data_IF_017094621369
#
_entry.id   IF_017094621369
#
_cell.length_a   1.000
_cell.length_b   1.000
_cell.length_c   1.000
_cell.angle_alpha   90.00
_cell.angle_beta   90.00
_cell.angle_gamma   90.00
#
_symmetry.space_group_name_H-M   'P 1'
#
loop_
_entity.id
_entity.type
_entity.pdbx_description
1 polymer ?
#
# COMPACT_ATOMS: atom_id res chain seq x y z
N UNK A 1 -37.65 17.48 3.76
CA UNK A 1 -36.68 18.65 3.91
C UNK A 1 -36.35 19.70 2.93
N UNK A 2 -36.06 20.60 3.43
CA UNK A 2 -35.54 21.85 2.07
C UNK A 2 -34.57 21.36 2.24
N UNK A 3 -34.33 21.62 0.62
CA UNK A 3 -32.84 21.24 0.07
C UNK A 3 -32.48 22.49 -0.93
N UNK A 4 -31.70 23.68 -0.51
CA UNK A 4 -30.87 24.63 -1.14
C UNK A 4 -31.24 24.87 -2.58
N UNK A 5 -31.56 25.70 -2.86
CA UNK A 5 -31.73 25.79 -4.41
C UNK A 5 -33.05 24.96 -5.29
N UNK A 6 -34.07 24.29 -4.36
CA UNK A 6 -34.84 23.48 -5.14
C UNK A 6 -36.78 24.06 -4.36
N UNK A 7 -37.10 23.68 -5.27
CA UNK A 7 -38.72 24.56 -4.95
C UNK A 7 -39.55 23.19 -4.15
N UNK A 8 -39.06 21.99 -5.03
CA UNK A 8 -39.61 20.81 -4.96
C UNK A 8 -39.53 20.38 -3.30
N UNK A 9 -40.88 19.71 -3.11
CA UNK A 9 -40.72 18.67 -1.85
C UNK A 9 -39.89 17.42 -1.68
N UNK A 10 -38.65 17.71 -0.99
CA UNK A 10 -37.72 16.29 -0.78
C UNK A 10 -38.11 15.44 0.88
N UNK A 11 -38.37 14.06 0.03
CA UNK A 11 -38.40 13.24 1.30
C UNK A 11 -36.85 12.37 1.75
N UNK A 12 -36.73 12.25 2.71
CA UNK A 12 -35.58 11.25 3.13
C UNK A 12 -36.36 9.95 3.44
N UNK A 13 -35.83 9.18 2.78
CA UNK A 13 -35.95 7.23 3.29
C UNK A 13 -34.89 7.15 4.57
N UNK A 14 -35.29 7.03 5.45
CA UNK A 14 -34.51 6.28 6.37
C UNK A 14 -35.09 4.93 6.70
N UNK A 15 -33.96 3.56 6.30
CA UNK A 15 -34.35 2.60 6.17
C UNK A 15 -33.74 2.11 7.46
N UNK A 16 -34.55 1.02 8.07
CA UNK A 16 -34.19 0.65 9.76
C UNK A 16 -34.67 -0.28 10.07
N UNK A 17 -34.97 -1.06 9.45
CA UNK A 17 -35.01 -2.65 8.70
C UNK A 17 -33.58 -3.39 8.60
N UNK A 18 -32.97 -3.41 9.90
CA UNK A 18 -31.80 -4.54 9.45
C UNK A 18 -31.95 -5.71 9.37
N UNK A 19 -31.37 -6.80 8.92
CA UNK A 19 -31.39 -8.34 8.14
C UNK A 19 -30.16 -8.90 8.14
N UNK A 20 -30.04 -10.60 9.10
CA UNK A 20 -28.91 -10.98 8.67
C UNK A 20 -29.11 -11.94 7.52
N UNK A 21 -29.23 -11.75 6.94
CA UNK A 21 -29.39 -12.65 5.52
C UNK A 21 -27.97 -12.85 4.38
N UNK A 22 -26.84 -12.32 4.41
CA UNK A 22 -25.57 -12.62 3.61
C UNK A 22 -25.70 -14.05 3.44
N UNK A 23 -25.48 -14.67 2.71
CA UNK A 23 -25.13 -15.63 2.31
C UNK A 23 -23.47 -16.22 1.94
N UNK A 24 -22.95 -16.26 2.71
CA UNK A 24 -21.06 -16.63 2.95
C UNK A 24 -20.68 -17.66 2.17
N UNK A 25 -21.66 -18.66 1.31
CA UNK A 25 -21.33 -19.87 0.74
C UNK A 25 -21.31 -19.01 -0.38
N UNK A 26 -22.54 -18.32 -1.09
CA UNK A 26 -23.09 -18.21 -2.48
C UNK A 26 -22.24 -16.89 -2.71
N UNK A 27 -22.05 -16.08 -1.74
CA UNK A 27 -21.24 -14.53 -1.95
C UNK A 27 -19.55 -14.99 -2.85
N UNK A 28 -19.38 -14.34 -3.64
CA UNK A 28 -17.82 -14.67 -4.38
C UNK A 28 -16.80 -14.77 -3.20
N UNK A 29 -16.70 -13.97 -1.77
CA UNK A 29 -16.35 -13.68 -0.91
C UNK A 29 -16.54 -12.94 0.53
N UNK A 30 -16.48 -13.95 1.21
CA UNK A 30 -16.66 -13.22 2.99
C UNK A 30 -15.46 -13.71 3.63
N UNK A 31 -15.58 -12.31 4.13
CA UNK A 31 -14.20 -12.84 5.68
C UNK A 31 -14.41 -11.40 6.84
N UNK A 32 -13.68 -12.09 8.08
CA UNK A 32 -14.32 -11.54 9.17
C UNK A 32 -13.13 -11.03 10.03
N UNK A 33 -13.16 -10.36 10.44
CA UNK A 33 -12.29 -9.68 11.12
C UNK A 33 -11.75 -10.53 12.48
N UNK A 34 -10.74 -11.16 12.69
CA UNK A 34 -9.58 -12.10 13.56
C UNK A 34 -9.10 -10.68 14.45
N UNK A 35 -8.85 -11.75 15.34
CA UNK A 35 -7.83 -11.59 16.52
C UNK A 35 -6.28 -10.75 15.98
N UNK A 36 -6.01 -11.45 14.94
CA UNK A 36 -4.26 -11.16 14.57
C UNK A 36 -4.51 -9.97 13.69
N UNK A 37 -5.64 -9.04 13.48
CA UNK A 37 -5.57 -8.37 13.01
C UNK A 37 -5.28 -6.96 13.38
N UNK A 38 -5.81 -6.70 14.89
CA UNK A 38 -5.15 -6.35 15.88
C UNK A 38 -6.46 -5.09 16.13
N UNK A 39 -7.76 -5.56 16.04
CA UNK A 39 -8.61 -4.83 15.94
C UNK A 39 -10.01 -5.48 16.63
N UNK A 40 -9.98 -5.79 17.84
CA UNK A 40 -10.35 -6.50 18.75
C UNK A 40 -11.65 -6.10 19.30
N UNK A 41 -12.66 -5.08 19.11
CA UNK A 41 -14.11 -4.33 18.96
C UNK A 41 -14.65 -4.78 17.76
N UNK A 42 -13.97 -5.62 16.56
CA UNK A 42 -14.70 -5.77 15.53
C UNK A 42 -14.42 -7.40 14.97
N UNK A 43 -13.82 -7.88 15.87
CA UNK A 43 -13.56 -9.66 15.70
C UNK A 43 -14.89 -10.45 15.75
N UNK A 44 -15.36 -11.01 14.72
CA UNK A 44 -16.90 -11.55 14.37
C UNK A 44 -17.23 -10.69 13.29
N UNK A 45 -17.08 -9.42 13.21
CA UNK A 45 -17.84 -8.67 12.29
C UNK A 45 -17.12 -8.85 10.78
N UNK A 46 -18.28 -9.01 9.72
CA UNK A 46 -17.45 -8.25 8.25
C UNK A 46 -16.73 -7.58 8.17
N UNK A 47 -15.54 -8.13 7.79
CA UNK A 47 -14.42 -7.28 7.11
C UNK A 47 -14.25 -6.94 5.81
N UNK A 48 -14.88 -7.96 4.91
CA UNK A 48 -14.88 -7.75 3.28
C UNK A 48 -16.19 -8.62 3.19
N UNK A 49 -16.80 -8.08 2.38
CA UNK A 49 -18.10 -8.84 1.61
C UNK A 49 -18.04 -8.34 0.00
N UNK A 50 -17.41 -9.29 -0.86
CA UNK A 50 -17.37 -9.51 -2.68
C UNK A 50 -18.57 -10.19 -2.94
N UNK A 51 -19.40 -9.93 -4.21
CA UNK A 51 -19.91 -10.56 -4.83
C UNK A 51 -20.98 -10.91 -4.07
N UNK A 52 -21.52 -9.97 -3.20
CA UNK A 52 -22.94 -9.92 -2.28
C UNK A 52 -23.77 -11.01 -2.68
N UNK A 53 -24.28 -12.04 -2.27
CA UNK A 53 -25.48 -12.77 -2.52
C UNK A 53 -26.07 -12.95 -0.92
N UNK A 54 -27.27 -13.03 -1.39
CA UNK A 54 -28.53 -13.09 0.12
C UNK A 54 -29.10 -14.21 0.09
N UNK A 55 -29.33 -15.15 1.20
CA UNK A 55 -30.53 -16.29 1.60
C UNK A 55 -31.61 -15.41 1.96
N UNK A 56 -32.16 -15.98 0.69
CA UNK A 56 -33.74 -15.20 0.58
C UNK A 56 -34.60 -15.76 2.13
N UNK A 57 -34.22 -17.12 2.57
CA UNK A 57 -35.37 -17.86 3.24
C UNK A 57 -35.16 -16.65 4.65
N UNK A 58 -33.75 -15.92 4.73
CA UNK A 58 -33.92 -15.42 6.25
C UNK A 58 -34.06 -14.09 5.46
N UNK A 59 -34.47 -13.40 4.53
CA UNK A 59 -35.40 -12.24 4.45
C UNK A 59 -36.40 -12.41 4.84
N UNK A 60 -37.48 -12.98 5.01
CA UNK A 60 -38.60 -13.15 5.54
C UNK A 60 -39.60 -11.97 3.98
N UNK A 61 -40.77 -11.26 4.90
CA UNK A 61 -41.46 -10.83 4.21
C UNK A 61 -40.60 -9.44 4.03
N UNK A 62 -39.26 -8.99 4.27
CA UNK A 62 -38.74 -7.87 3.91
C UNK A 62 -38.37 -7.30 2.58
N UNK A 63 -39.17 -5.61 2.42
CA UNK A 63 -39.54 -5.70 0.85
C UNK A 63 -38.14 -4.22 0.79
N UNK A 64 -37.68 -3.78 1.76
CA UNK A 64 -36.68 -3.13 1.71
C UNK A 64 -36.07 -2.97 2.95
N UNK A 65 -34.84 -3.29 3.13
CA UNK A 65 -33.70 -3.67 4.52
C UNK A 65 -32.44 -3.08 4.00
N UNK A 66 -31.17 -2.67 5.24
CA UNK A 66 -30.35 -3.36 5.52
C UNK A 66 -29.79 -4.23 5.98
N UNK A 67 -28.39 -4.65 4.98
CA UNK A 67 -27.89 -6.25 5.78
C UNK A 67 -27.34 -5.97 7.20
N UNK A 68 -27.26 -6.48 7.84
CA UNK A 68 -26.39 -7.16 9.05
C UNK A 68 -25.12 -7.29 9.27
N UNK A 69 -24.13 -5.87 9.44
CA UNK A 69 -22.83 -6.15 9.47
C UNK A 69 -22.31 -5.75 8.60
N UNK A 70 -22.63 -5.35 6.90
CA UNK A 70 -22.17 -4.84 5.95
C UNK A 70 -22.95 -3.92 5.36
N UNK A 71 -22.55 -2.60 4.80
CA UNK A 71 -23.52 -1.70 4.39
C UNK A 71 -23.57 -1.83 3.14
N UNK A 72 -25.40 -2.75 3.36
CA UNK A 72 -25.93 -2.58 1.79
C UNK A 72 -27.29 -2.51 1.75
N UNK A 73 -28.16 -1.30 1.26
CA UNK A 73 -29.46 -1.44 0.65
C UNK A 73 -29.96 -2.69 0.15
N UNK A 74 -30.92 -3.41 0.76
CA UNK A 74 -31.13 -4.40 -0.78
C UNK A 74 -32.64 -3.89 -0.62
N UNK A 75 -33.38 -3.88 -1.64
CA UNK A 75 -35.06 -3.87 -2.38
C UNK A 75 -35.46 -4.68 -2.89
N UNK A 76 -36.51 -5.28 -2.87
CA UNK A 76 -37.15 -6.30 -3.37
C UNK A 76 -37.21 -5.66 -5.40
N UNK A 77 -37.68 -6.99 -6.04
CA UNK A 77 -38.03 -6.62 -7.20
C UNK A 77 -39.30 -6.08 -7.38
N UNK A 78 -40.31 -5.70 -6.82
CA UNK A 78 -41.27 -5.41 -6.56
C UNK A 78 -40.50 -3.60 -6.49
N UNK A 79 -40.40 -3.46 -5.25
CA UNK A 79 -40.01 -2.30 -5.43
C UNK A 79 -38.83 -1.40 -6.35
N UNK A 80 -37.93 -1.94 -6.66
CA UNK A 80 -36.65 -2.11 -7.86
C UNK A 80 -37.94 -1.74 -9.16
N UNK A 81 -39.08 -2.56 -9.41
CA UNK A 81 -39.70 -1.88 -11.12
C UNK A 81 -40.58 -0.94 -10.54
N UNK A 82 -40.88 -0.69 -9.22
CA UNK A 82 -41.40 1.02 -9.21
C UNK A 82 -40.33 2.21 -9.71
N UNK A 83 -39.28 1.84 -9.06
CA UNK A 83 -38.16 2.70 -9.14
C UNK A 83 -38.22 3.14 -10.47
N UNK A 84 -37.72 1.92 -11.20
CA UNK A 84 -37.52 2.51 -12.64
C UNK A 84 -38.61 2.81 -13.72
N UNK A 85 -39.75 2.20 -13.33
CA UNK A 85 -41.34 2.93 -13.92
C UNK A 85 -41.68 4.58 -13.74
N UNK A 86 -40.83 4.77 -12.20
CA UNK A 86 -41.01 6.57 -11.76
C UNK A 86 -40.09 7.37 -12.77
N UNK A 87 -39.14 6.73 -13.42
CA UNK A 87 -38.11 7.37 -13.84
C UNK A 87 -36.86 8.02 -12.65
N UNK A 88 -36.87 7.40 -11.39
CA UNK A 88 -35.71 7.46 -10.20
C UNK A 88 -34.90 7.49 -10.80
N UNK A 89 -33.78 8.50 -10.77
CA UNK A 89 -32.26 8.56 -10.85
C UNK A 89 -31.17 8.05 -10.13
N UNK A 90 -30.57 7.56 -10.26
CA UNK A 90 -29.24 8.04 -9.44
C UNK A 90 -28.91 6.04 -8.92
N UNK A 91 -30.25 5.41 -8.37
CA UNK A 91 -29.81 4.04 -8.27
C UNK A 91 -29.46 3.41 -9.16
N UNK A 92 -28.36 2.15 -9.24
CA UNK A 92 -27.69 0.96 -9.73
C UNK A 92 -28.22 -0.12 -9.19
N UNK A 93 -29.01 -1.46 -9.62
CA UNK A 93 -29.10 -2.46 -9.01
C UNK A 93 -28.46 -3.34 -9.50
N UNK A 94 -27.64 -4.54 -8.42
CA UNK A 94 -27.03 -5.65 -8.98
C UNK A 94 -28.03 -6.71 -8.50
N UNK A 95 -28.20 -7.72 -9.03
CA UNK A 95 -28.95 -8.89 -8.56
C UNK A 95 -28.03 -9.52 -7.17
N UNK A 96 -28.47 -10.07 -6.43
CA UNK A 96 -28.01 -10.18 -4.85
C UNK A 96 -28.57 -11.64 -4.65
N UNK A 97 -29.67 -11.96 -5.30
CA UNK A 97 -29.80 -13.36 -5.37
C UNK A 97 -29.15 -14.39 -6.48
N UNK A 98 -29.54 -15.76 -6.15
CA UNK A 98 -28.81 -16.80 -6.69
C UNK A 98 -27.80 -16.76 -6.78
N UNK A 99 -27.10 -17.99 -7.26
CA UNK A 99 -25.83 -17.93 -7.62
C UNK A 99 -24.75 -16.73 -7.94
N UNK A 100 -22.90 -17.07 -7.41
CA UNK A 100 -22.46 -16.51 -7.73
C UNK A 100 -22.30 -16.42 -9.08
N UNK A 101 -21.59 -14.93 -9.65
CA UNK A 101 -21.54 -14.34 -10.68
C UNK A 101 -20.37 -15.15 -11.67
N UNK A 102 -19.41 -15.46 -10.72
CA UNK A 102 -18.00 -16.13 -11.00
C UNK A 102 -18.02 -17.52 -11.00
N UNK A 103 -17.45 -18.32 -11.13
CA UNK A 103 -17.13 -19.65 -11.05
C UNK A 103 -16.29 -20.56 -10.10
N UNK A 104 -16.46 -21.53 -9.43
CA UNK A 104 -16.41 -22.07 -8.12
C UNK A 104 -14.42 -21.76 -8.06
N UNK A 105 -14.06 -22.04 -9.50
CA UNK A 105 -12.76 -22.24 -9.84
C UNK A 105 -12.56 -20.42 -9.81
N UNK A 106 -12.38 -19.85 -10.34
CA UNK A 106 -12.14 -18.11 -10.23
C UNK A 106 -12.41 -17.95 -9.02
N UNK A 107 -13.23 -17.92 -7.85
CA UNK A 107 -13.55 -17.71 -6.22
C UNK A 107 -12.22 -18.49 -5.62
N UNK A 108 -12.12 -19.65 -6.27
CA UNK A 108 -11.06 -20.51 -5.19
C UNK A 108 -9.63 -20.08 -5.92
N UNK A 109 -9.48 -19.64 -7.40
CA UNK A 109 -8.46 -18.42 -7.15
C UNK A 109 -7.99 -16.88 -6.62
N UNK A 110 -9.31 -16.52 -6.74
CA UNK A 110 -9.32 -15.20 -6.06
C UNK A 110 -9.23 -15.59 -4.61
N UNK A 111 -9.63 -16.45 -3.87
CA UNK A 111 -9.23 -16.45 -2.58
C UNK A 111 -7.99 -16.92 -2.43
N UNK A 112 -6.87 -17.99 -2.95
CA UNK A 112 -5.99 -18.43 -2.83
C UNK A 112 -4.85 -16.89 -3.36
N UNK A 113 -5.33 -16.21 -4.38
CA UNK A 113 -4.58 -15.30 -4.86
C UNK A 113 -4.52 -14.01 -3.33
N UNK A 114 -5.56 -13.53 -2.75
CA UNK A 114 -5.92 -12.55 -1.38
C UNK A 114 -4.89 -13.54 -0.10
N UNK A 115 -5.65 -14.77 0.10
CA UNK A 115 -4.51 -15.42 1.06
C UNK A 115 -3.27 -15.00 1.30
N UNK A 116 -2.17 -15.24 -0.29
CA UNK A 116 -1.12 -15.25 -0.32
C UNK A 116 -0.54 -13.62 -0.05
N UNK A 117 -1.27 -12.57 -0.58
CA UNK A 117 -1.31 -11.00 0.14
C UNK A 117 -1.59 -10.80 1.41
N UNK A 118 -2.07 -11.43 1.83
CA UNK A 118 -2.88 -11.15 3.46
C UNK A 118 -1.67 -11.76 4.36
N UNK A 119 -1.18 -13.11 3.82
CA UNK A 119 0.16 -13.31 4.53
C UNK A 119 1.52 -12.19 4.25
N UNK A 120 1.83 -11.93 3.46
CA UNK A 120 2.94 -11.30 2.74
C UNK A 120 2.70 -9.81 3.52
N UNK A 121 1.45 -8.99 3.50
CA UNK A 121 1.16 -8.12 3.94
C UNK A 121 1.22 -7.87 5.73
N UNK A 122 0.71 -8.87 6.09
CA UNK A 122 0.95 -9.50 7.75
C UNK A 122 2.34 -9.26 8.27
N UNK A 123 2.78 -10.18 7.48
CA UNK A 123 4.09 -10.11 8.42
C UNK A 123 5.37 -9.61 7.75
N UNK A 124 5.10 -8.35 6.93
CA UNK A 124 5.65 -7.09 6.35
C UNK A 124 5.14 -6.19 7.58
N UNK A 125 3.63 -6.10 7.70
CA UNK A 125 3.64 -4.97 9.07
C UNK A 125 4.24 -5.31 10.04
N UNK A 126 4.35 -6.85 10.82
CA UNK A 126 4.84 -7.36 11.91
C UNK A 126 6.35 -7.01 11.71
N UNK A 127 7.00 -6.82 10.40
CA UNK A 127 8.43 -6.23 10.48
C UNK A 127 8.29 -5.03 10.77
N UNK A 128 7.84 -4.17 9.92
CA UNK A 128 7.79 -2.91 10.09
C UNK A 128 7.50 -2.14 11.34
N UNK A 129 6.37 -2.82 12.30
CA UNK A 129 6.30 -2.50 13.85
C UNK A 129 7.69 -3.06 14.45
N UNK A 130 8.76 -3.81 14.25
CA UNK A 130 9.89 -3.77 14.84
C UNK A 130 10.83 -2.81 14.90
N UNK A 131 10.54 -1.78 13.91
CA UNK A 131 11.31 -0.86 13.23
C UNK A 131 10.75 0.88 14.06
N UNK A 132 9.25 1.01 15.29
CA UNK A 132 9.65 2.36 15.43
C UNK A 132 7.80 2.08 15.47
N UNK A 133 7.21 3.00 15.80
CA UNK A 133 5.59 3.24 15.62
C UNK A 133 5.12 3.31 14.27
N UNK A 134 4.83 2.37 13.88
CA UNK A 134 3.82 2.16 12.49
C UNK A 134 2.44 3.41 12.19
N UNK A 135 2.70 4.22 11.28
CA UNK A 135 1.33 5.18 11.32
C UNK A 135 0.10 4.33 10.90
N UNK A 136 -1.41 4.61 11.16
CA UNK A 136 -2.30 3.88 10.52
C UNK A 136 -2.42 3.89 8.93
N UNK A 137 -2.00 5.06 8.56
CA UNK A 137 -2.05 5.80 7.00
C UNK A 137 -1.64 5.09 6.30
N UNK A 138 -1.78 4.16 5.10
CA UNK A 138 -1.41 3.75 4.05
C UNK A 138 -1.13 4.49 2.77
N UNK A 139 -0.03 4.97 2.06
CA UNK A 139 -0.28 6.24 1.21
C UNK A 139 -0.29 4.96 0.12
N UNK A 140 -0.76 5.46 -0.78
CA UNK A 140 -1.35 4.92 -2.44
C UNK A 140 -0.62 6.36 -3.45
N UNK A 141 -0.18 6.24 -4.20
CA UNK A 141 -0.36 7.02 -5.87
C UNK A 141 -1.47 7.00 -6.53
N UNK A 142 -1.69 8.23 -6.54
CA UNK A 142 -2.52 8.63 -7.85
C UNK A 142 -2.72 7.58 -8.82
N UNK A 143 -1.37 7.30 -9.28
CA UNK A 143 -1.20 6.63 -10.47
C UNK A 143 -0.42 5.23 -10.36
N UNK A 144 -1.67 4.25 -10.46
CA UNK A 144 -1.03 2.96 -9.81
C UNK A 144 -0.58 2.12 -11.29
N UNK A 145 1.08 1.73 -11.23
CA UNK A 145 1.84 1.20 -12.22
C UNK A 145 1.67 -0.06 -12.18
N UNK A 146 1.48 -1.03 -13.01
CA UNK A 146 1.99 -2.32 -13.04
C UNK A 146 3.25 -2.96 -12.56
N UNK A 147 3.69 -2.65 -12.64
CA UNK A 147 5.39 -2.84 -12.31
C UNK A 147 5.67 -3.63 -11.07
N UNK A 148 4.91 -3.59 -10.44
CA UNK A 148 5.04 -4.10 -8.59
C UNK A 148 4.06 -5.61 -9.07
N UNK A 149 5.16 -6.33 -8.44
CA UNK A 149 4.64 -7.80 -8.52
C UNK A 149 3.07 -8.45 -8.05
N UNK A 150 2.58 -7.31 -7.11
CA UNK A 150 1.10 -7.65 -6.55
C UNK A 150 -0.04 -6.46 -7.10
N UNK A 151 0.39 -5.92 -8.00
CA UNK A 151 -0.03 -4.59 -9.13
C UNK A 151 -0.83 -3.20 -7.96
N UNK A 152 -0.25 -3.55 -7.07
CA UNK A 152 -0.04 -2.86 -5.74
C UNK A 152 0.59 -1.60 -5.29
N UNK A 153 1.00 -0.55 -5.29
CA UNK A 153 1.86 0.00 -4.77
C UNK A 153 1.60 0.85 -3.87
N UNK A 154 2.11 0.57 -2.52
CA UNK A 154 1.62 1.15 -0.93
C UNK A 154 3.04 1.51 -0.20
N UNK A 155 2.99 2.55 0.47
CA UNK A 155 3.99 2.99 1.26
C UNK A 155 3.33 2.68 2.73
N UNK A 156 4.52 2.91 3.50
CA UNK A 156 4.38 2.84 5.12
C UNK A 156 5.05 3.68 5.49
N UNK A 157 4.69 4.53 6.74
CA UNK A 157 5.38 5.66 7.35
C UNK A 157 5.53 4.98 9.06
N UNK A 158 6.75 5.09 9.40
CA UNK A 158 7.41 4.63 10.48
C UNK A 158 7.94 5.82 11.46
N UNK A 159 7.41 6.56 12.73
CA UNK A 159 7.59 7.00 13.37
C UNK A 159 8.73 6.35 14.17
N UNK A 160 10.16 7.00 14.34
CA UNK A 160 11.47 6.31 14.73
C UNK A 160 12.08 7.54 15.93
N UNK A 161 12.89 7.30 16.81
CA UNK A 161 12.91 7.91 17.79
C UNK A 161 13.53 9.27 17.23
N UNK A 162 14.33 10.28 18.21
CA UNK A 162 14.48 11.74 18.37
C UNK A 162 13.70 12.72 16.90
N UNK A 163 12.29 12.25 16.91
CA UNK A 163 11.58 12.60 15.86
C UNK A 163 11.70 12.40 14.38
N UNK A 164 12.81 11.51 14.21
CA UNK A 164 12.35 11.31 12.49
C UNK A 164 11.92 10.25 12.17
N UNK A 165 11.57 9.89 10.88
CA UNK A 165 10.57 9.58 9.70
C UNK A 165 11.31 8.54 8.99
N UNK A 166 10.86 7.17 9.11
CA UNK A 166 11.53 6.10 8.21
C UNK A 166 9.94 5.71 7.14
N UNK A 167 10.41 6.10 5.86
CA UNK A 167 9.55 5.29 4.97
C UNK A 167 10.11 4.36 4.34
N UNK A 168 9.44 3.20 3.99
CA UNK A 168 9.13 1.78 3.49
C UNK A 168 8.46 1.32 2.21
N UNK A 169 8.78 1.07 1.27
CA UNK A 169 8.00 0.27 0.27
C UNK A 169 7.00 -0.53 1.04
N UNK A 170 5.66 -1.06 0.46
CA UNK A 170 5.18 -2.02 1.16
C UNK A 170 3.99 -2.68 -0.14
N UNK A 171 5.17 -3.51 -0.70
CA UNK A 171 4.52 -4.26 -2.20
C UNK A 171 5.65 -4.45 -3.12
N UNK A 172 6.70 -4.53 -3.20
CA UNK A 172 8.12 -4.86 -3.89
C UNK A 172 8.36 -6.12 -3.48
N UNK A 173 8.07 -6.91 -2.23
CA UNK A 173 8.11 -8.10 -1.87
C UNK A 173 6.87 -8.70 -1.86
N UNK A 174 5.85 -8.09 -2.55
CA UNK A 174 4.61 -9.06 -2.90
C UNK A 174 4.47 -10.33 -3.74
N UNK A 175 3.52 -11.36 -3.33
CA UNK A 175 3.56 -12.57 -4.51
C UNK A 175 3.00 -12.40 -5.93
N UNK A 176 3.74 -12.59 -6.82
CA UNK A 176 2.90 -11.54 -8.16
C UNK A 176 1.91 -11.96 -8.42
N UNK A 177 0.76 -11.30 -8.76
CA UNK A 177 -0.68 -11.40 -8.61
C UNK A 177 -0.85 -12.42 -9.53
N UNK A 178 -0.43 -12.58 -11.11
CA UNK A 178 -1.06 -13.40 -11.95
C UNK A 178 -0.21 -14.76 -11.67
N UNK A 179 0.06 -14.87 -10.40
CA UNK A 179 1.08 -16.36 -10.10
C UNK A 179 0.44 -16.69 -8.87
N UNK A 180 -0.31 -17.98 -8.82
CA UNK A 180 -0.90 -18.53 -7.86
C UNK A 180 -0.22 -18.85 -7.01
N UNK A 181 1.14 -18.99 -6.60
CA UNK A 181 2.30 -19.72 -6.15
C UNK A 181 2.70 -18.64 -4.83
N UNK A 182 3.27 -18.81 -3.63
CA UNK A 182 3.94 -18.03 -2.78
C UNK A 182 5.36 -18.01 -3.20
N UNK A 183 5.65 -16.22 -3.22
CA UNK A 183 6.85 -15.98 -3.71
C UNK A 183 7.36 -14.72 -2.99
N UNK A 184 8.29 -14.32 -2.49
CA UNK A 184 8.71 -13.07 -2.39
C UNK A 184 8.86 -12.31 -2.90
N UNK A 185 8.14 -11.90 -4.61
CA UNK A 185 8.11 -10.99 -5.35
C UNK A 185 9.91 -10.47 -5.80
N UNK A 186 9.94 -9.36 -5.92
CA UNK A 186 11.20 -9.01 -6.36
C UNK A 186 12.38 -9.42 -5.11
N UNK A 187 11.68 -9.80 -4.07
CA UNK A 187 13.03 -10.05 -2.72
C UNK A 187 13.05 -9.06 -1.72
N UNK A 188 13.15 -8.10 -2.55
CA UNK A 188 13.21 -6.62 -1.33
C UNK A 188 12.15 -5.53 -0.82
N UNK A 189 12.42 -4.80 0.05
CA UNK A 189 11.82 -3.93 0.41
C UNK A 189 12.54 -3.12 0.24
N UNK A 190 12.53 -1.11 -0.16
CA UNK A 190 13.20 -0.03 0.26
C UNK A 190 12.84 0.81 1.47
N UNK A 191 13.76 1.67 1.96
CA UNK A 191 13.47 2.21 2.72
C UNK A 191 14.74 3.67 2.71
N UNK A 192 13.70 4.62 3.07
CA UNK A 192 14.61 5.96 3.11
C UNK A 192 14.32 6.33 4.89
N UNK A 193 15.03 6.88 5.66
CA UNK A 193 15.02 7.52 6.78
C UNK A 193 15.25 9.32 6.43
N UNK A 194 14.96 10.04 6.93
CA UNK A 194 14.84 11.60 7.65
C UNK A 194 14.86 12.49 9.28
N UNK A 195 15.43 13.23 9.28
CA UNK A 195 15.92 13.63 10.24
C UNK A 195 14.78 14.66 11.02
N UNK A 196 13.65 14.33 10.20
CA UNK A 196 12.51 15.44 10.58
C UNK A 196 11.21 14.35 10.90
N UNK A 197 9.92 15.33 11.65
CA UNK A 197 8.89 14.64 11.61
C UNK A 197 8.01 15.58 9.70
N UNK A 198 8.33 14.62 9.16
CA UNK A 198 7.39 15.34 7.49
C UNK A 198 5.70 15.01 8.37
N UNK A 199 5.25 15.89 8.42
CA UNK A 199 3.66 16.45 8.76
C UNK A 199 2.96 16.28 7.48
N UNK A 200 3.55 16.42 6.60
CA UNK A 200 2.56 15.88 5.09
C UNK A 200 3.36 15.33 4.00
N UNK A 201 2.90 13.24 4.41
CA UNK A 201 3.57 12.73 3.86
C UNK A 201 3.53 12.59 2.66
N UNK A 202 2.51 12.92 1.92
CA UNK A 202 2.01 12.48 0.48
C UNK A 202 2.65 13.65 -0.04
N UNK A 203 3.16 15.02 0.26
CA UNK A 203 3.51 16.07 -0.89
C UNK A 203 5.20 16.40 -0.48
N UNK A 204 5.75 15.29 0.63
CA UNK A 204 6.76 15.68 1.03
C UNK A 204 7.96 14.87 0.16
N UNK A 205 9.01 15.79 -0.18
CA UNK A 205 10.38 15.00 -0.97
C UNK A 205 10.56 13.46 -0.43
N UNK A 206 10.15 13.02 0.59
CA UNK A 206 11.12 11.90 0.99
C UNK A 206 10.28 10.55 0.19
N UNK A 207 8.72 10.58 0.13
CA UNK A 207 7.91 9.68 -0.15
C UNK A 207 7.98 9.97 -1.33
N UNK A 208 8.55 11.29 -2.01
CA UNK A 208 8.38 11.00 -3.93
C UNK A 208 9.71 10.84 -3.99
N UNK A 209 11.10 10.83 -3.25
CA UNK A 209 11.94 10.40 -3.72
C UNK A 209 12.15 8.86 -3.69
N UNK A 210 11.73 8.21 -2.87
CA UNK A 210 11.16 6.60 -2.55
C UNK A 210 10.25 6.23 -3.74
N UNK A 211 9.96 6.87 -4.35
CA UNK A 211 8.48 6.58 -4.94
C UNK A 211 9.17 6.43 -6.39
N UNK A 212 9.92 7.24 -7.10
CA UNK A 212 10.80 7.86 -8.12
C UNK A 212 11.64 6.52 -7.89
N UNK A 213 12.70 6.44 -6.81
CA UNK A 213 13.26 5.25 -6.88
C UNK A 213 12.46 3.69 -6.97
N UNK A 214 12.11 3.77 -6.56
CA UNK A 214 10.90 2.49 -6.28
C UNK A 214 10.38 1.81 -7.93
N UNK A 215 10.38 2.67 -8.57
CA UNK A 215 9.44 2.84 -10.06
C UNK A 215 10.84 2.38 -10.70
N UNK A 216 12.10 2.73 -10.64
CA UNK A 216 13.63 2.18 -11.49
C UNK A 216 13.67 1.20 -10.74
N UNK A 217 13.61 0.49 -9.53
CA UNK A 217 13.68 -1.08 -9.30
C UNK A 217 12.76 -1.88 -9.71
N UNK A 218 11.13 -1.43 -9.85
CA UNK A 218 10.25 -2.13 -10.34
C UNK A 218 10.38 -1.75 -11.57
N UNK A 219 10.40 -1.29 -12.49
CA UNK A 219 10.31 -1.26 -13.75
C UNK A 219 11.48 -2.02 -14.89
N UNK A 220 12.60 -1.93 -13.84
CA UNK A 220 14.03 -2.23 -14.41
C UNK A 220 14.91 -3.69 -13.70
N UNK A 221 15.19 -4.57 -14.50
CA UNK A 221 15.10 -6.02 -13.78
C UNK A 221 16.93 -5.63 -13.52
N UNK A 222 17.72 -5.03 -14.27
CA UNK A 222 18.73 -4.50 -14.47
C UNK A 222 19.14 -4.14 -13.08
N UNK A 223 18.40 -3.19 -13.07
CA UNK A 223 18.74 -2.03 -11.67
C UNK A 223 18.16 -3.05 -10.38
N UNK A 224 17.11 -3.69 -10.32
CA UNK A 224 16.65 -4.75 -9.27
C UNK A 224 17.91 -5.45 -8.94
N UNK A 225 18.67 -6.19 -9.78
CA UNK A 225 19.82 -7.26 -9.54
C UNK A 225 20.90 -6.79 -9.17
N UNK A 226 21.19 -5.36 -9.84
CA UNK A 226 22.04 -4.32 -9.23
C UNK A 226 21.87 -4.01 -7.98
N UNK A 227 21.40 -3.68 -7.20
CA UNK A 227 20.58 -3.48 -5.80
C UNK A 227 20.75 -4.55 -4.47
N UNK A 228 20.10 -5.61 -5.10
CA UNK A 228 20.17 -7.35 -4.83
C UNK A 228 21.87 -7.65 -4.59
N UNK A 229 22.25 -7.07 -5.24
CA UNK A 229 23.63 -7.88 -5.31
C UNK A 229 24.58 -6.53 -4.41
N UNK A 230 24.68 -5.32 -4.03
CA UNK A 230 25.36 -4.85 -3.28
C UNK A 230 25.22 -3.39 -2.89
N UNK A 231 26.02 -2.35 -3.23
CA UNK A 231 25.94 -1.09 -3.34
C UNK A 231 25.83 -0.76 -4.76
N UNK A 232 24.76 0.07 -4.48
CA UNK A 232 24.19 0.41 -6.62
C UNK A 232 23.86 2.00 -6.02
N UNK A 233 24.24 2.81 -6.81
CA UNK A 233 24.28 4.57 -7.51
C UNK A 233 23.36 4.81 -8.68
N UNK A 234 21.91 5.56 -8.70
CA UNK A 234 21.50 5.95 -9.62
C UNK A 234 21.08 7.62 -9.24
N UNK A 235 20.62 7.77 -10.36
CA UNK A 235 19.75 9.60 -10.33
C UNK A 235 18.59 9.24 -10.43
N UNK A 236 17.89 10.00 -10.43
CA UNK A 236 16.01 10.13 -10.71
C UNK A 236 16.33 11.56 -10.41
N UNK A 237 14.66 11.60 -11.40
CA UNK A 237 13.88 13.51 -11.53
C UNK A 237 14.38 14.26 -10.13
N UNK A 238 14.68 15.39 -10.18
CA UNK A 238 14.75 16.12 -9.14
C UNK A 238 13.61 17.44 -8.88
N UNK A 239 12.51 17.15 -9.62
CA UNK A 239 11.45 18.10 -9.82
C UNK A 239 10.48 17.98 -8.42
N UNK A 240 10.39 19.18 -7.96
CA UNK A 240 9.91 19.23 -6.68
C UNK A 240 10.44 18.78 -5.52
N UNK A 241 11.91 18.29 -5.47
CA UNK A 241 12.61 18.17 -4.41
C UNK A 241 13.74 19.10 -3.56
N UNK A 242 14.01 19.04 -2.60
CA UNK A 242 14.70 20.62 -2.07
C UNK A 242 16.04 20.43 -2.92
N UNK A 243 16.30 22.32 -3.32
CA UNK A 243 17.87 22.56 -4.04
C UNK A 243 18.59 21.82 -3.58
N UNK A 244 19.24 21.99 -2.38
CA UNK A 244 20.10 21.48 -1.71
C UNK A 244 21.06 19.92 -2.55
N UNK A 245 20.06 19.02 -2.33
CA UNK A 245 19.72 17.64 -3.51
C UNK A 245 19.89 17.64 -4.71
N UNK A 246 19.42 18.62 -5.36
CA UNK A 246 18.73 19.01 -6.65
C UNK A 246 20.34 19.34 -7.77
N UNK A 247 20.89 18.41 -8.59
CA UNK A 247 21.90 19.07 -9.50
C UNK A 247 21.91 20.00 -10.28
N UNK A 248 23.12 20.47 -11.01
CA UNK A 248 22.85 21.46 -12.36
C UNK A 248 21.59 20.90 -13.38
N UNK A 249 22.03 19.42 -13.66
CA UNK A 249 21.05 19.10 -14.83
C UNK A 249 19.46 18.61 -14.60
N UNK A 250 19.47 18.88 -12.51
CA UNK A 250 17.53 18.81 -12.57
C UNK A 250 17.69 17.41 -12.09
N UNK A 251 18.64 16.40 -11.43
CA UNK A 251 18.89 15.68 -10.92
C UNK A 251 18.82 15.16 -9.46
N UNK A 252 18.26 14.28 -8.85
CA UNK A 252 19.07 14.10 -7.36
C UNK A 252 19.16 12.45 -7.29
N UNK A 253 20.76 12.05 -6.65
CA UNK A 253 21.22 10.66 -6.40
C UNK A 253 21.16 10.36 -5.74
N UNK A 254 21.16 9.04 -5.49
CA UNK A 254 21.20 8.24 -4.32
C UNK A 254 21.96 7.27 -4.31
N UNK A 255 21.93 6.88 -3.36
CA UNK A 255 22.72 5.35 -2.57
C UNK A 255 22.13 4.32 -2.44
N UNK A 256 22.14 3.26 -2.73
CA UNK A 256 21.51 1.96 -2.33
C UNK A 256 22.27 1.26 -1.43
N UNK A 257 21.23 0.34 0.01
CA UNK A 257 22.19 -0.58 0.62
C UNK A 257 23.32 -0.31 1.08
N UNK A 258 23.48 1.09 1.69
CA UNK A 258 24.14 1.31 2.83
C UNK A 258 23.88 0.30 4.08
N UNK A 259 24.82 -0.31 4.79
CA UNK A 259 24.43 -0.84 5.94
C UNK A 259 24.42 -0.51 7.04
N UNK A 260 22.99 -0.53 7.55
CA UNK A 260 22.90 0.06 8.98
C UNK A 260 23.13 -0.28 10.24
N UNK A 261 22.88 0.53 11.30
CA UNK A 261 23.39 -0.13 12.05
C UNK A 261 22.32 0.00 13.45
N UNK A 262 20.97 0.12 12.50
CA UNK A 262 19.62 0.78 13.17
C UNK A 262 18.41 -0.05 12.68
N UNK A 263 18.87 -0.70 11.05
CA UNK A 263 18.07 -1.48 10.38
C UNK A 263 19.03 -2.79 10.32
N UNK A 264 17.54 -3.84 10.07
CA UNK A 264 17.89 -5.24 9.47
C UNK A 264 18.42 -5.47 8.46
N UNK A 265 19.39 -5.87 7.73
CA UNK A 265 19.62 -6.10 6.22
C UNK A 265 18.27 -6.91 5.70
N UNK A 266 18.00 -7.97 6.37
CA UNK A 266 16.52 -9.07 5.84
C UNK A 266 15.65 -8.94 7.18
N UNK A 267 14.22 -9.44 6.42
CA UNK A 267 13.59 -10.15 7.11
C UNK A 267 12.80 -11.34 6.70
N UNK A 268 12.73 -11.85 7.90
CA UNK A 268 12.02 -12.76 6.74
C UNK A 268 10.74 -13.54 6.79
N UNK A 269 10.35 -14.52 6.26
CA UNK A 269 8.73 -14.24 5.40
C UNK A 269 8.33 -15.82 5.32
N UNK A 270 7.21 -16.57 5.33
CA UNK A 270 6.90 -17.48 5.15
C UNK A 270 7.14 -18.12 3.87
N UNK A 271 7.36 -16.75 3.08
CA UNK A 271 7.57 -17.24 1.43
C UNK A 271 9.19 -17.16 1.24
N UNK A 272 9.98 -16.88 1.91
CA UNK A 272 11.70 -16.69 1.43
C UNK A 272 11.73 -15.38 2.50
N UNK A 273 13.24 -15.10 2.60
CA UNK A 273 13.58 -14.06 3.06
C UNK A 273 13.85 -12.65 1.78
N UNK A 274 13.56 -11.55 2.70
CA UNK A 274 13.16 -10.09 2.01
C UNK A 274 14.40 -9.03 2.38
N UNK A 275 15.20 -8.80 1.76
CA UNK A 275 16.41 -7.81 1.84
C UNK A 275 15.70 -6.62 2.41
N UNK A 276 16.38 -5.91 3.24
CA UNK A 276 15.76 -4.21 3.15
C UNK A 276 16.93 -3.67 2.93
N UNK A 277 16.60 -2.78 1.80
CA UNK A 277 17.67 -1.91 0.97
C UNK A 277 17.11 -0.36 1.35
N UNK A 278 18.24 0.03 1.92
CA UNK A 278 18.25 1.37 2.19
C UNK A 278 18.39 2.36 1.25
N UNK A 279 17.79 3.36 1.22
CA UNK A 279 18.49 4.56 0.25
C UNK A 279 18.88 5.84 1.08
N UNK A 280 20.24 6.36 0.44
CA UNK A 280 20.51 7.83 0.76
C UNK A 280 20.54 8.66 0.08
N UNK A 281 19.79 10.08 0.22
CA UNK A 281 20.03 10.70 -0.64
C UNK A 281 21.71 11.37 -0.67
N UNK A 282 21.87 11.58 -2.18
CA UNK A 282 23.55 12.75 -2.00
C UNK A 282 23.27 13.53 -2.51
N UNK A 283 24.20 14.13 -1.98
CA UNK A 283 24.49 16.16 -2.15
C UNK A 283 25.31 15.91 -3.68
N UNK A 284 24.90 17.30 -4.36
CA UNK A 284 25.51 17.38 -5.92
C UNK A 284 27.21 16.93 -5.39
N UNK A 285 28.12 17.45 -4.66
CA UNK A 285 29.10 17.08 -4.40
C UNK A 285 29.78 16.01 -4.39
N UNK A 286 29.11 15.05 -3.54
CA UNK A 286 29.13 13.45 -3.83
C UNK A 286 28.32 12.49 -4.48
N UNK A 287 28.01 13.00 -5.38
CA UNK A 287 27.43 12.59 -6.91
C UNK A 287 29.14 12.59 -7.48
N UNK A 288 29.09 13.86 -8.03
CA UNK A 288 30.54 14.40 -7.82
C UNK A 288 31.79 13.56 -8.27
N UNK A 289 31.78 13.24 -6.92
CA UNK A 289 33.11 12.45 -6.44
C UNK A 289 32.60 10.67 -6.84
N UNK A 290 31.50 10.12 -6.90
CA UNK A 290 31.15 9.01 -7.07
C UNK A 290 31.61 8.84 -8.76
N UNK A 291 30.83 9.74 -9.33
CA UNK A 291 30.97 9.83 -11.12
C UNK A 291 32.72 9.45 -11.40
N UNK A 292 33.45 10.31 -10.45
CA UNK A 292 35.22 10.39 -10.67
C UNK A 292 35.12 9.12 -10.29
N UNK A 293 34.93 8.19 -9.52
CA UNK A 293 35.79 6.86 -9.06
C UNK A 293 34.86 5.49 -8.87
N UNK A 294 33.64 5.61 -9.43
CA UNK A 294 32.60 5.03 -10.15
C UNK A 294 32.20 3.75 -8.87
N UNK A 295 32.49 2.64 -8.63
CA UNK A 295 32.28 1.51 -7.47
C UNK A 295 33.11 1.59 -6.04
N UNK A 296 34.92 2.43 -6.30
CA UNK A 296 35.54 2.79 -5.59
C UNK A 296 34.37 3.57 -4.67
N UNK A 297 33.93 5.12 -5.34
CA UNK A 297 33.34 6.12 -4.88
C UNK A 297 32.15 5.34 -4.37
N UNK A 298 31.82 4.71 -4.63
CA UNK A 298 30.33 3.90 -3.93
C UNK A 298 31.08 3.49 -2.86
N UNK A 299 31.58 2.33 -2.40
CA UNK A 299 32.07 1.75 -1.06
C UNK A 299 32.63 3.05 -0.10
N UNK A 300 33.72 3.65 -0.72
CA UNK A 300 34.17 5.10 0.26
C UNK A 300 33.22 6.16 0.66
N UNK A 301 32.08 6.47 -0.10
CA UNK A 301 30.83 7.06 0.27
C UNK A 301 30.30 5.67 1.43
N UNK A 302 30.19 4.88 1.29
CA UNK A 302 28.89 4.76 2.16
C UNK A 302 30.19 4.24 3.45
N UNK A 303 31.61 3.91 3.68
CA UNK A 303 32.37 4.39 4.76
C UNK A 303 32.56 5.01 5.34
N UNK A 304 32.40 6.43 4.51
CA UNK A 304 32.58 7.59 5.25
C UNK A 304 31.04 8.07 6.09
N UNK A 305 29.90 7.51 5.35
CA UNK A 305 28.48 8.00 6.09
C UNK A 305 28.73 7.12 7.34
N UNK A 306 28.97 6.18 7.57
CA UNK A 306 29.43 4.82 8.63
C UNK A 306 29.90 5.79 9.42
N UNK A 307 31.09 5.87 8.79
CA UNK A 307 31.88 7.06 10.21
C UNK A 307 31.55 8.36 10.93
N UNK A 308 30.84 8.96 10.09
CA UNK A 308 29.72 10.11 10.62
C UNK A 308 28.31 9.64 10.73
N UNK A 309 28.02 8.40 11.35
CA UNK A 309 26.64 7.83 12.24
C UNK A 309 25.38 8.43 11.07
N UNK A 310 25.55 8.77 10.08
CA UNK A 310 24.75 8.82 9.06
C UNK A 310 24.73 7.82 7.89
N UNK A 311 24.48 6.82 8.33
CA UNK A 311 24.73 5.37 7.25
C UNK A 311 23.75 5.60 6.35
N UNK A 312 22.21 5.46 6.30
CA UNK A 312 21.63 5.15 5.62
C UNK A 312 20.40 6.56 5.95
N UNK A 313 20.58 7.65 6.87
CA UNK A 313 19.80 8.74 7.15
C UNK A 313 20.00 10.12 5.95
N UNK A 314 19.02 10.47 6.07
CA UNK A 314 18.98 11.62 4.47
C UNK A 314 18.52 12.87 5.32
N UNK A 315 19.72 13.64 5.74
CA UNK A 315 19.56 15.09 6.16
C UNK A 315 20.06 16.06 5.26
N UNK A 316 18.81 16.97 4.64
CA UNK A 316 19.41 18.42 4.09
C UNK A 316 20.59 19.12 3.90
N UNK A 317 20.50 19.08 5.55
CA UNK A 317 21.50 20.42 5.68
C UNK A 317 23.17 19.86 6.77
N UNK A 318 22.96 18.21 6.22
CA UNK A 318 24.54 18.11 6.47
C UNK A 318 25.86 18.64 5.38
N UNK A 319 27.43 18.22 6.09
CA UNK A 319 28.39 18.39 5.05
C UNK A 319 28.14 17.41 4.48
N UNK A 320 29.15 17.75 3.24
CA UNK A 320 29.10 16.14 2.48
C UNK A 320 30.59 15.97 3.24
N UNK A 321 29.84 14.43 2.99
CA UNK A 321 31.36 13.23 3.28
C UNK A 321 32.45 13.37 2.17
N UNK A 322 32.03 13.98 0.79
CA UNK A 322 33.28 13.86 0.17
C UNK A 322 33.34 15.10 -0.56
#
# INVERSE_FOLDING_TARGET
MEVEGQTDSYFLLNITRVVKCIDDEASDEVRYWKPEHGQPENVGEYRSVIGLRIDPAKVGDAQLFLTWGWIAIVVSEVIKKALEEMGATGPKFQEVTGPSTISPEERARDRKSRELFEIADTTRETAWRTLGTLDKDVFMPIAMSSSWPGQRQLWRVIRREAGRTLLVTHGLSDPFADLLEPSVGFGLELTLEVDATVKDISKGWPLMLLDRVADEVAEHEHVRESVKAGLFSMEVSGKGMPKSLVTGEGRVAVLLGVESRSLPGHFSTPYGEVKLVTVKALLPSELAYLLEHGAEGQAELARRFVENGEEHLSRLGRKPVA
#
